data_IF_094972355177
#
_entry.id   IF_094972355177
#
_cell.length_a   1.000
_cell.length_b   1.000
_cell.length_c   1.000
_cell.angle_alpha   90.00
_cell.angle_beta   90.00
_cell.angle_gamma   90.00
#
_symmetry.space_group_name_H-M   'P 1'
#
loop_
_entity.id
_entity.type
_entity.pdbx_description
1 polymer ?
#
# COMPACT_ATOMS: atom_id res chain seq x y z
N UNK A 1 24.79 -3.16 10.77
CA UNK A 1 23.72 -3.36 12.12
C UNK A 1 22.91 -4.56 11.48
N UNK A 2 22.85 -5.99 11.41
CA UNK A 2 21.67 -6.49 11.12
C UNK A 2 20.86 -6.38 12.05
N UNK A 3 19.67 -5.70 11.78
CA UNK A 3 18.24 -5.86 12.68
C UNK A 3 17.82 -7.30 11.84
N UNK A 4 17.68 -7.94 13.50
CA UNK A 4 17.28 -9.10 13.48
C UNK A 4 15.70 -8.61 13.60
N UNK A 5 15.05 -9.78 11.91
CA UNK A 5 13.69 -9.44 12.01
C UNK A 5 12.49 -9.73 12.80
N UNK A 6 11.77 -9.31 13.19
CA UNK A 6 10.67 -9.49 14.38
C UNK A 6 9.75 -10.92 13.74
N UNK A 7 9.44 -11.60 14.81
CA UNK A 7 8.51 -12.40 14.65
C UNK A 7 7.21 -11.84 13.87
N UNK A 8 7.04 -10.95 14.23
CA UNK A 8 5.67 -10.28 14.05
C UNK A 8 5.85 -9.66 12.36
N UNK A 9 6.69 -9.37 11.83
CA UNK A 9 7.18 -9.23 10.64
C UNK A 9 7.16 -10.38 9.57
N UNK A 10 7.84 -11.39 10.10
CA UNK A 10 7.71 -13.08 9.81
C UNK A 10 6.29 -13.15 9.37
N UNK A 11 5.48 -13.11 10.75
CA UNK A 11 4.19 -13.31 10.47
C UNK A 11 3.39 -12.79 9.71
N UNK A 12 3.68 -11.51 9.67
CA UNK A 12 2.83 -10.70 8.58
C UNK A 12 3.41 -11.01 6.89
N UNK A 13 4.38 -11.76 6.67
CA UNK A 13 4.80 -11.80 5.34
C UNK A 13 4.01 -13.51 5.31
N UNK A 14 4.38 -14.58 6.13
CA UNK A 14 3.33 -15.32 5.76
C UNK A 14 2.04 -15.23 5.77
N UNK A 15 1.37 -14.27 6.02
CA UNK A 15 0.08 -14.05 6.05
C UNK A 15 -0.71 -13.39 4.86
N UNK A 16 0.15 -12.78 4.26
CA UNK A 16 0.66 -12.09 2.92
C UNK A 16 0.46 -13.15 2.05
N UNK A 17 1.67 -14.13 1.59
CA UNK A 17 2.11 -14.65 1.04
C UNK A 17 0.81 -15.92 1.08
N UNK A 18 -0.32 -16.13 1.64
CA UNK A 18 -1.21 -17.22 2.07
C UNK A 18 -2.24 -16.53 1.37
N UNK A 19 -2.30 -14.62 1.57
CA UNK A 19 -3.89 -14.18 0.79
C UNK A 19 -3.58 -13.67 -0.10
N UNK A 20 -2.23 -13.50 -0.88
CA UNK A 20 -2.29 -12.59 -2.23
C UNK A 20 -1.22 -13.62 -3.48
N UNK A 21 -0.52 -14.64 -2.77
CA UNK A 21 -0.13 -15.51 -3.80
C UNK A 21 -0.72 -16.60 -3.85
N UNK A 22 -1.97 -16.90 -3.58
CA UNK A 22 -2.24 -18.64 -3.28
C UNK A 22 -2.67 -19.42 -4.99
N UNK A 23 -2.53 -18.14 -6.37
CA UNK A 23 -2.49 -19.01 -7.71
C UNK A 23 -1.17 -18.29 -8.22
N UNK A 24 -0.48 -18.49 -7.42
CA UNK A 24 0.99 -17.96 -8.11
C UNK A 24 1.75 -19.16 -9.49
N UNK A 25 2.00 -18.64 -10.40
CA UNK A 25 2.32 -19.48 -11.74
C UNK A 25 3.30 -20.61 -10.99
N UNK A 26 4.06 -20.26 -9.86
CA UNK A 26 5.36 -21.19 -9.74
C UNK A 26 5.22 -21.08 -7.77
N UNK A 27 5.20 -22.30 -7.25
CA UNK A 27 5.08 -22.49 -6.19
C UNK A 27 5.56 -21.72 -4.86
N UNK A 28 4.91 -20.61 -4.12
CA UNK A 28 6.04 -20.05 -3.41
C UNK A 28 7.08 -18.26 -3.63
N UNK A 29 6.07 -18.46 -5.17
CA UNK A 29 6.52 -16.88 -5.23
C UNK A 29 5.61 -15.79 -5.09
N UNK A 30 5.83 -14.78 -4.60
CA UNK A 30 5.30 -13.53 -4.45
C UNK A 30 4.96 -12.55 -5.21
N UNK A 31 3.97 -12.00 -5.00
CA UNK A 31 3.38 -11.20 -5.60
C UNK A 31 3.70 -9.50 -5.81
N UNK A 32 4.59 -9.11 -6.49
CA UNK A 32 4.83 -7.55 -6.69
C UNK A 32 3.60 -6.85 -7.34
N UNK A 33 2.69 -6.11 -6.81
CA UNK A 33 1.42 -5.71 -6.91
C UNK A 33 1.57 -4.44 -7.88
N UNK A 34 2.66 -3.44 -7.41
CA UNK A 34 2.79 -2.30 -8.54
C UNK A 34 3.61 -2.69 -9.94
N UNK A 35 4.55 -3.16 -9.64
CA UNK A 35 5.27 -4.00 -10.88
C UNK A 35 4.84 -4.93 -11.67
N UNK A 36 3.46 -5.33 -10.85
CA UNK A 36 2.65 -6.60 -12.23
C UNK A 36 4.06 -7.70 -11.83
N UNK A 37 4.73 -8.48 -11.33
CA UNK A 37 5.54 -9.20 -11.32
C UNK A 37 5.62 -10.55 -9.95
N UNK A 38 5.29 -11.65 -10.24
CA UNK A 38 6.08 -12.33 -9.62
C UNK A 38 7.41 -12.92 -9.60
N UNK A 39 8.09 -12.88 -8.08
CA UNK A 39 8.82 -13.30 -7.76
C UNK A 39 9.08 -14.33 -6.82
N UNK A 40 10.27 -14.93 -6.72
CA UNK A 40 10.86 -15.68 -5.79
C UNK A 40 11.45 -15.17 -4.64
N UNK A 41 10.80 -15.54 -3.00
CA UNK A 41 11.17 -15.04 -1.96
C UNK A 41 13.04 -14.73 -1.95
N UNK A 42 13.83 -15.48 -2.39
CA UNK A 42 14.83 -15.96 -1.91
C UNK A 42 15.83 -14.80 -3.22
N UNK A 43 14.89 -13.89 -4.07
CA UNK A 43 15.57 -13.09 -5.02
C UNK A 43 16.09 -12.02 -4.53
N UNK A 44 15.57 -11.36 -3.08
CA UNK A 44 15.83 -10.63 -2.24
C UNK A 44 15.24 -9.18 -3.27
N UNK A 45 14.29 -9.20 -4.15
CA UNK A 45 13.90 -8.26 -5.17
C UNK A 45 12.74 -8.11 -4.31
N UNK A 46 12.20 -8.64 -3.56
CA UNK A 46 10.76 -8.06 -3.02
C UNK A 46 10.86 -7.85 -1.07
N UNK A 47 9.85 -7.33 -0.23
CA UNK A 47 10.19 -7.15 1.09
C UNK A 47 8.55 -7.24 1.36
N UNK A 48 7.91 -7.85 2.26
CA UNK A 48 6.90 -7.10 3.11
C UNK A 48 7.05 -6.24 3.36
N UNK A 49 6.64 -4.93 2.75
CA UNK A 49 6.55 -4.03 3.48
C UNK A 49 5.36 -3.28 4.23
N UNK A 50 5.09 -2.45 5.16
CA UNK A 50 3.87 -1.94 5.47
C UNK A 50 3.61 -0.99 5.21
N UNK A 51 2.00 -0.60 5.16
CA UNK A 51 1.17 0.69 4.35
C UNK A 51 1.27 1.52 5.37
N UNK A 52 0.99 1.03 6.35
CA UNK A 52 0.81 2.26 7.79
C UNK A 52 2.04 1.79 8.48
N UNK A 53 3.21 2.32 9.14
CA UNK A 53 4.38 2.02 9.99
C UNK A 53 4.20 1.81 11.47
N UNK A 54 4.39 0.65 11.53
CA UNK A 54 4.70 0.30 12.86
C UNK A 54 4.85 0.98 14.10
N UNK A 55 5.67 1.35 13.69
CA UNK A 55 6.44 2.21 14.80
C UNK A 55 5.10 3.63 15.36
N UNK A 56 4.33 3.75 14.52
CA UNK A 56 3.45 5.13 14.07
C UNK A 56 1.79 4.30 15.01
N UNK A 57 2.14 2.79 15.06
CA UNK A 57 0.77 2.03 15.61
C UNK A 57 -0.07 2.75 16.55
N UNK A 58 0.17 3.65 17.72
CA UNK A 58 -0.18 4.67 18.47
C UNK A 58 -1.48 5.34 17.87
N UNK A 59 -1.27 5.79 16.55
CA UNK A 59 -1.79 6.78 15.95
C UNK A 59 -2.95 5.89 15.50
N UNK A 60 -2.90 4.96 14.68
CA UNK A 60 -3.59 3.99 13.88
C UNK A 60 -5.59 4.22 14.35
N UNK A 61 -5.41 4.03 15.69
CA UNK A 61 -7.15 4.36 16.12
C UNK A 61 -7.54 5.32 15.96
N UNK A 62 -6.92 6.19 16.15
CA UNK A 62 -7.18 7.98 15.68
C UNK A 62 -7.38 8.40 14.66
N UNK A 63 -6.37 7.70 13.60
CA UNK A 63 -6.72 8.00 11.86
C UNK A 63 -7.53 7.14 11.35
N UNK A 64 -7.52 6.07 11.54
CA UNK A 64 -8.50 4.87 11.26
C UNK A 64 -9.97 4.13 11.96
N UNK A 65 -10.18 4.75 13.04
CA UNK A 65 -10.96 4.87 13.81
C UNK A 65 -10.78 3.26 14.97
N UNK A 66 -11.69 2.95 15.53
CA UNK A 66 -11.60 2.10 16.84
C UNK A 66 -11.30 0.45 16.09
N UNK A 67 -10.36 -0.41 16.34
CA UNK A 67 -10.06 -1.58 16.04
C UNK A 67 -8.64 -1.79 15.13
N UNK A 68 -9.05 -0.31 14.17
CA UNK A 68 -7.85 -0.47 13.42
C UNK A 68 -5.93 -0.65 13.47
N UNK A 69 -5.77 -0.96 14.50
CA UNK A 69 -4.35 -1.64 15.52
C UNK A 69 -4.42 -2.83 15.25
N UNK A 70 -5.42 -3.43 15.19
CA UNK A 70 -5.66 -4.96 14.96
C UNK A 70 -5.30 -5.64 13.80
N UNK A 71 -5.28 -4.68 12.62
CA UNK A 71 -5.27 -4.80 11.33
C UNK A 71 -3.32 -4.16 10.84
N UNK A 72 -2.76 -3.92 11.83
CA UNK A 72 -1.28 -3.51 11.80
C UNK A 72 -0.35 -4.22 11.50
N UNK A 73 -0.33 -6.03 11.71
CA UNK A 73 0.25 -7.19 11.43
C UNK A 73 -0.63 -7.90 10.68
N UNK A 74 -1.96 -7.46 9.86
CA UNK A 74 -2.65 -7.86 8.87
C UNK A 74 -2.29 -8.00 7.52
N UNK A 75 -2.19 -8.85 6.54
CA UNK A 75 -2.50 -8.41 4.98
C UNK A 75 -2.95 -7.31 4.97
N UNK A 76 -3.93 -6.70 5.30
CA UNK A 76 -4.47 -5.16 4.69
C UNK A 76 -3.65 -4.45 4.76
N UNK A 77 -2.75 -4.59 5.70
CA UNK A 77 -1.82 -3.58 6.26
C UNK A 77 -0.07 -3.24 5.51
N UNK A 78 -0.10 -4.19 4.68
CA UNK A 78 1.16 -4.80 3.90
C UNK A 78 1.40 -5.37 2.29
N UNK A 79 2.40 -4.82 1.90
CA UNK A 79 2.00 -5.15 0.14
C UNK A 79 3.49 -5.85 0.25
N UNK A 80 3.75 -6.72 -0.95
CA UNK A 80 5.28 -7.40 -1.47
C UNK A 80 5.81 -6.00 -2.35
N UNK A 81 6.68 -5.16 -2.17
CA UNK A 81 7.46 -4.16 -2.71
C UNK A 81 8.73 -4.69 -3.38
N UNK A 82 9.41 -3.94 -4.20
CA UNK A 82 10.41 -4.08 -4.66
C UNK A 82 11.09 -2.75 -4.15
N UNK A 83 12.79 -2.91 -3.57
CA UNK A 83 13.03 -2.29 -2.70
C UNK A 83 12.94 -0.49 -2.57
N UNK A 84 13.13 -0.29 -3.97
CA UNK A 84 13.10 1.05 -4.92
C UNK A 84 11.98 1.53 -4.49
N UNK A 85 10.97 0.88 -4.73
CA UNK A 85 9.57 1.46 -4.45
C UNK A 85 8.98 1.69 -2.90
N UNK A 86 9.14 0.54 -2.30
CA UNK A 86 9.09 0.42 -0.73
C UNK A 86 10.11 1.62 0.36
N UNK A 87 11.53 2.36 -0.65
CA UNK A 87 11.70 3.29 -0.32
C UNK A 87 11.15 4.22 -0.48
N UNK A 88 10.89 4.57 -1.75
CA UNK A 88 9.96 5.52 -2.22
C UNK A 88 8.88 5.75 -2.00
N UNK A 89 7.98 5.07 -0.87
CA UNK A 89 6.66 5.11 -0.77
C UNK A 89 7.02 5.36 1.00
N UNK A 90 7.94 4.92 1.40
CA UNK A 90 8.66 5.68 2.95
C UNK A 90 9.24 6.94 3.46
N UNK A 91 9.67 7.38 1.95
CA UNK A 91 10.43 8.73 1.85
C UNK A 91 8.86 9.66 1.67
N UNK A 92 7.90 9.32 1.09
CA UNK A 92 6.84 10.50 0.45
C UNK A 92 7.26 10.57 -0.68
N UNK A 93 7.88 10.30 -2.07
CA UNK A 93 8.03 10.41 -3.41
C UNK A 93 6.96 10.02 -4.08
N UNK A 94 6.42 8.83 -3.17
CA UNK A 94 4.77 8.60 -3.79
C UNK A 94 4.12 7.76 -3.54
N UNK A 95 2.68 7.77 -3.70
CA UNK A 95 1.54 7.33 -2.73
C UNK A 95 1.11 6.34 -3.57
N UNK A 96 0.16 5.50 -3.07
CA UNK A 96 -1.04 4.45 -3.66
C UNK A 96 -2.19 5.03 -3.34
N UNK A 97 -3.06 5.61 -4.04
CA UNK A 97 -4.16 6.06 -4.19
C UNK A 97 -5.18 5.07 -4.38
N UNK A 98 -6.00 4.51 -3.78
CA UNK A 98 -7.28 4.30 -3.93
C UNK A 98 -7.66 4.49 -5.91
N UNK A 99 -8.59 3.54 -6.21
CA UNK A 99 -8.77 4.02 -7.84
C UNK A 99 -10.36 3.74 -7.47
N UNK A 100 -10.69 5.26 -6.70
CA UNK A 100 -11.54 5.56 -7.01
C UNK A 100 -11.98 6.80 -7.90
N UNK A 101 -13.78 6.28 -8.41
CA UNK A 101 -14.28 7.23 -9.63
C UNK A 101 -14.59 8.29 -8.80
N UNK A 102 -13.26 9.32 -8.47
CA UNK A 102 -13.53 10.92 -8.42
C UNK A 102 -13.91 11.13 -9.97
N UNK A 103 -15.14 11.76 -9.93
CA UNK A 103 -15.96 12.42 -11.15
C UNK A 103 -15.05 13.55 -11.12
N UNK A 104 -14.57 13.47 -12.26
CA UNK A 104 -13.42 13.97 -13.01
C UNK A 104 -14.04 15.71 -13.20
N UNK A 105 -14.96 16.44 -12.63
CA UNK A 105 -15.93 17.23 -12.52
C UNK A 105 -14.86 18.76 -11.88
N UNK A 106 -14.38 18.34 -11.26
CA UNK A 106 -13.71 19.57 -10.01
C UNK A 106 -12.52 18.84 -9.47
N UNK A 107 -11.55 20.33 -9.20
CA UNK A 107 -10.15 19.79 -8.22
C UNK A 107 -10.91 19.67 -7.29
N UNK A 108 -9.35 18.74 -6.50
CA UNK A 108 -9.65 17.94 -5.44
C UNK A 108 -10.12 19.09 -4.18
N UNK A 109 -9.57 20.37 -4.46
CA UNK A 109 -9.38 21.34 -3.13
C UNK A 109 -11.23 22.10 -3.05
N UNK A 110 -11.87 21.70 -3.87
CA UNK A 110 -13.40 22.42 -4.13
C UNK A 110 -14.29 21.43 -3.77
N UNK A 111 -14.24 19.93 -2.90
CA UNK A 111 -14.88 19.29 -2.26
C UNK A 111 -15.68 19.59 -1.27
N UNK A 112 -16.66 20.32 -1.09
CA UNK A 112 -17.41 20.45 -0.03
C UNK A 112 -18.70 19.81 0.24
N UNK A 113 -18.72 18.64 -0.72
CA UNK A 113 -20.22 18.00 -0.91
C UNK A 113 -19.92 16.67 -0.32
N UNK A 114 -20.70 15.87 0.21
CA UNK A 114 -20.36 14.78 1.07
C UNK A 114 -20.63 13.45 0.09
N UNK A 115 -21.39 13.60 -1.09
CA UNK A 115 -21.69 12.21 -2.19
C UNK A 115 -20.65 11.54 -2.13
N UNK A 116 -18.86 11.92 -2.07
CA UNK A 116 -17.86 11.31 -2.26
C UNK A 116 -17.43 10.02 -0.86
N UNK A 117 -18.15 10.19 0.35
CA UNK A 117 -18.28 9.31 1.06
C UNK A 117 -18.91 7.81 0.89
N UNK A 118 -20.03 7.69 -0.21
CA UNK A 118 -20.59 6.85 -0.31
C UNK A 118 -19.57 5.29 -1.33
N UNK A 119 -18.97 6.12 -2.41
CA UNK A 119 -18.08 5.49 -2.87
C UNK A 119 -16.54 4.99 -2.28
N UNK A 120 -15.56 6.00 -0.86
CA UNK A 120 -15.32 5.39 -0.11
C UNK A 120 -15.38 4.23 0.45
N UNK A 121 -16.74 4.57 1.16
CA UNK A 121 -17.73 3.31 1.91
C UNK A 121 -17.67 1.81 1.05
N UNK A 122 -18.03 2.21 0.09
CA UNK A 122 -18.45 0.72 -1.10
C UNK A 122 -16.51 0.53 -1.27
N UNK A 123 -15.40 1.08 -1.21
CA UNK A 123 -14.66 0.64 -1.95
C UNK A 123 -14.00 -0.31 -0.70
N UNK A 124 -14.22 0.54 0.81
CA UNK A 124 -14.20 0.06 1.93
C UNK A 124 -14.24 -1.41 2.38
N UNK A 125 -15.75 -1.55 1.89
CA UNK A 125 -15.92 -2.85 1.97
C UNK A 125 -15.46 -4.39 0.91
N UNK A 126 -14.80 -3.59 -0.28
CA UNK A 126 -14.56 -5.07 -1.27
C UNK A 126 -12.96 -5.67 -0.26
N UNK A 127 -13.10 -7.02 -0.69
CA UNK A 127 -11.76 -7.86 0.27
C UNK A 127 -10.65 -7.76 -0.31
N UNK A 128 -10.66 -7.52 -1.37
CA UNK A 128 -9.18 -7.04 -2.22
C UNK A 128 -9.46 -5.63 -2.84
N UNK A 129 -8.29 -4.85 -2.58
CA UNK A 129 -8.55 -3.24 -2.97
C UNK A 129 -7.92 -2.59 -4.58
N UNK A 130 -8.90 -2.23 -5.01
CA UNK A 130 -8.16 -1.72 -6.60
C UNK A 130 -7.39 -0.41 -6.26
N UNK A 131 -6.55 -0.40 -7.09
CA UNK A 131 -5.60 1.27 -7.08
C UNK A 131 -4.97 1.21 -8.44
N UNK A 132 -4.87 2.43 -8.70
CA UNK A 132 -3.78 3.22 -9.68
C UNK A 132 -2.92 3.65 -9.27
N UNK A 133 -1.57 3.22 -10.15
CA UNK A 133 -0.67 4.34 -9.44
C UNK A 133 -0.92 5.33 -10.78
N UNK A 134 -0.62 6.33 -9.65
CA UNK A 134 0.08 7.99 -10.54
C UNK A 134 1.27 8.43 -9.83
N UNK A 135 1.63 8.43 -10.72
CA UNK A 135 3.35 9.51 -10.36
C UNK A 135 2.75 10.53 -9.96
N UNK A 136 3.21 10.99 -9.10
CA UNK A 136 3.43 12.74 -8.64
C UNK A 136 4.90 13.20 -9.62
N UNK A 137 4.72 13.62 -11.34
CA UNK A 137 5.60 14.33 -11.67
C UNK A 137 5.80 16.10 -11.52
N UNK A 138 6.59 16.37 -10.78
CA UNK A 138 6.78 17.81 -10.91
C UNK A 138 6.12 18.60 -11.81
N UNK A 139 5.46 19.10 -11.27
CA UNK A 139 4.68 21.02 -11.62
C UNK A 139 6.14 21.71 -10.73
N UNK A 140 6.65 22.12 -11.69
CA UNK A 140 7.50 23.13 -11.33
C UNK A 140 8.99 23.78 -11.79
N UNK A 141 9.13 23.39 -13.10
CA UNK A 141 10.18 24.47 -14.00
C UNK A 141 9.88 25.54 -14.81
N UNK A 142 9.72 26.08 -14.51
CA UNK A 142 9.17 27.40 -15.46
C UNK A 142 10.80 27.95 -16.22
N UNK A 143 11.39 28.07 -16.94
CA UNK A 143 12.98 28.88 -16.97
C UNK A 143 13.70 27.81 -18.17
N UNK A 144 12.82 28.83 -19.58
CA UNK A 144 13.98 29.00 -20.84
C UNK A 144 15.80 29.32 -20.30
N UNK A 145 16.72 28.53 -20.82
CA UNK A 145 17.67 29.46 -21.50
C UNK A 145 18.21 28.06 -22.09
#
# INVERSE_FOLDING_TARGET
>A
MQKGTSVLQILLEAQMARKYCSDSPAPGDLWDPILHVWRSPNSGLLKASHLFPSRQANFMNAIFGPGAREDLFSPRNGLFLHPLIEKALHHGFIAIVPDVELDDVWPWWHVTNVSQSIQVLEWDKLDVKDYKTTGLGHAMFGGRI
#
